data_IF_395296092451
#
_entry.id   IF_395296092451
#
_cell.length_a   1.000
_cell.length_b   1.000
_cell.length_c   1.000
_cell.angle_alpha   90.00
_cell.angle_beta   90.00
_cell.angle_gamma   90.00
#
_symmetry.space_group_name_H-M   'P 1'
#
loop_
_entity.id
_entity.type
_entity.pdbx_description
1 polymer ?
#
# COMPACT_ATOMS: atom_id res chain seq x y z
N UNK A 1 -30.93 -17.99 8.61
CA UNK A 1 -29.78 -19.41 7.87
C UNK A 1 -28.88 -18.87 6.66
N UNK A 2 -27.86 -18.48 7.24
CA UNK A 2 -26.88 -17.56 6.03
C UNK A 2 -26.31 -18.99 5.41
N UNK A 3 -26.49 -19.06 4.18
CA UNK A 3 -25.88 -20.15 3.50
C UNK A 3 -24.56 -19.49 3.18
N UNK A 4 -23.00 -19.59 3.88
CA UNK A 4 -21.88 -19.01 3.40
C UNK A 4 -21.95 -19.84 2.11
N UNK A 5 -22.11 -19.39 1.06
CA UNK A 5 -21.40 -19.44 -0.05
C UNK A 5 -19.89 -19.01 -0.16
N UNK A 6 -18.97 -20.47 0.20
CA UNK A 6 -17.70 -20.44 0.06
C UNK A 6 -17.17 -20.51 -1.39
N UNK A 7 -17.22 -19.09 -1.86
CA UNK A 7 -16.98 -19.06 -2.95
C UNK A 7 -15.37 -18.84 -3.19
N UNK A 8 -14.75 -20.36 -3.68
CA UNK A 8 -13.71 -20.39 -3.70
C UNK A 8 -12.88 -19.90 -5.19
N UNK A 9 -12.71 -18.58 -4.39
CA UNK A 9 -12.11 -17.78 -5.58
C UNK A 9 -10.32 -18.00 -5.60
N UNK A 10 -10.43 -18.95 -6.91
CA UNK A 10 -9.10 -19.03 -7.94
C UNK A 10 -7.66 -17.86 -7.86
N UNK A 11 -7.14 -17.55 -7.39
CA UNK A 11 -6.06 -16.37 -7.16
C UNK A 11 -5.56 -17.22 -8.31
N UNK A 12 -5.35 -16.50 -9.73
CA UNK A 12 -4.59 -16.97 -10.76
C UNK A 12 -3.03 -16.74 -11.15
N UNK A 13 -3.09 -15.37 -10.48
CA UNK A 13 -2.08 -14.81 -10.07
C UNK A 13 -1.70 -14.08 -8.91
N UNK A 14 -0.18 -14.11 -8.52
CA UNK A 14 -0.05 -13.18 -7.60
C UNK A 14 1.38 -12.19 -7.69
N UNK A 15 1.36 -11.06 -8.09
CA UNK A 15 3.15 -10.22 -7.84
C UNK A 15 2.99 -9.68 -6.14
N UNK A 16 4.21 -9.74 -5.58
CA UNK A 16 4.45 -9.52 -4.56
C UNK A 16 5.47 -8.24 -4.71
N UNK A 17 5.45 -7.58 -4.14
CA UNK A 17 5.94 -6.41 -4.07
C UNK A 17 7.38 -5.89 -3.07
N UNK A 18 8.56 -5.24 -3.53
CA UNK A 18 9.31 -5.71 -2.08
C UNK A 18 9.09 -4.44 -0.87
N UNK A 19 8.15 -3.46 -1.03
CA UNK A 19 7.35 -3.01 0.07
C UNK A 19 6.27 -3.61 0.61
N UNK A 20 5.87 -4.89 0.85
CA UNK A 20 5.15 -5.92 0.79
C UNK A 20 3.65 -5.52 0.44
N UNK A 21 3.49 -5.35 -0.79
CA UNK A 21 2.13 -5.41 -1.20
C UNK A 21 2.01 -6.38 -2.10
N UNK A 22 1.45 -6.98 -2.18
CA UNK A 22 0.57 -7.66 -3.11
C UNK A 22 -0.22 -7.71 -3.95
N UNK A 23 -0.29 -7.35 -5.48
CA UNK A 23 -1.53 -7.74 -6.09
C UNK A 23 -1.83 -9.19 -6.20
N UNK A 24 -3.24 -9.36 -6.98
CA UNK A 24 -3.43 -10.56 -7.50
C UNK A 24 -4.67 -10.75 -8.14
N UNK A 25 -4.84 -11.54 -8.80
CA UNK A 25 -5.87 -11.37 -9.86
C UNK A 25 -7.18 -12.92 -9.96
N UNK A 26 -8.21 -12.46 -9.38
CA UNK A 26 -8.96 -11.50 -9.15
C UNK A 26 -8.51 -10.75 -8.48
N UNK A 27 -8.50 -9.41 -8.41
CA UNK A 27 -8.51 -7.97 -7.16
C UNK A 27 -9.08 -8.34 -6.06
N UNK A 28 -8.79 -9.42 -5.36
CA UNK A 28 -9.36 -9.38 -3.97
C UNK A 28 -8.97 -7.88 -3.03
N UNK A 29 -10.21 -7.28 -2.87
CA UNK A 29 -10.24 -6.22 -2.45
C UNK A 29 -10.14 -6.19 -0.85
N UNK A 30 -9.11 -6.69 0.15
CA UNK A 30 -9.34 -6.43 1.50
C UNK A 30 -9.72 -5.49 1.96
N UNK A 31 -10.69 -5.88 3.12
CA UNK A 31 -11.85 -5.40 3.66
C UNK A 31 -11.06 -3.49 4.36
N UNK A 32 -11.79 -2.58 3.84
CA UNK A 32 -11.11 -1.31 4.03
C UNK A 32 -11.64 -0.98 5.66
N UNK A 33 -10.15 -0.85 6.28
CA UNK A 33 -10.06 -0.97 8.09
C UNK A 33 -10.84 0.60 8.17
N UNK A 34 -10.47 1.74 7.24
CA UNK A 34 -11.53 3.11 7.16
C UNK A 34 -12.90 2.90 6.62
N UNK A 35 -13.90 3.19 7.11
CA UNK A 35 -15.27 3.58 6.70
C UNK A 35 -15.56 4.64 6.53
N UNK A 36 -16.63 5.38 6.06
CA UNK A 36 -17.46 6.71 5.49
C UNK A 36 -18.66 6.52 5.99
N UNK A 37 -19.32 7.06 6.97
CA UNK A 37 -20.56 7.09 7.24
C UNK A 37 -21.65 7.81 6.51
N UNK A 38 -22.29 6.65 5.77
CA UNK A 38 -23.47 7.82 4.67
C UNK A 38 -24.73 9.25 5.16
N UNK A 39 -24.47 8.92 6.37
CA UNK A 39 -25.26 10.15 6.70
C UNK A 39 -24.51 11.23 6.78
N UNK A 40 -23.18 10.97 7.77
CA UNK A 40 -22.09 12.28 8.30
C UNK A 40 -21.65 12.57 7.32
N UNK A 41 -21.07 11.56 6.49
CA UNK A 41 -19.99 11.55 5.51
C UNK A 41 -18.45 11.53 6.21
N UNK A 42 -18.80 11.18 7.49
CA UNK A 42 -17.32 10.93 8.67
C UNK A 42 -16.68 9.78 8.16
N UNK A 43 -15.41 10.04 8.79
CA UNK A 43 -14.83 8.63 8.57
C UNK A 43 -14.64 8.63 9.71
N UNK A 44 -14.39 6.67 9.94
CA UNK A 44 -14.22 6.08 10.91
C UNK A 44 -13.94 4.85 10.61
N UNK A 45 -12.84 4.42 12.41
CA UNK A 45 -12.31 2.87 11.80
C UNK A 45 -13.30 1.96 12.29
N UNK A 46 -13.66 0.54 11.25
CA UNK A 46 -14.18 -0.62 11.17
C UNK A 46 -13.96 -0.71 12.70
N UNK A 47 -13.48 -1.04 13.73
CA UNK A 47 -13.49 -1.75 14.63
C UNK A 47 -13.44 -0.50 15.64
N UNK A 48 -13.90 0.62 15.90
CA UNK A 48 -14.53 1.53 16.25
C UNK A 48 -16.50 1.08 16.09
N UNK A 49 -16.70 0.57 15.05
CA UNK A 49 -18.06 0.47 14.85
C UNK A 49 -18.53 -0.50 16.31
N UNK A 50 -19.22 -0.05 17.20
CA UNK A 50 -19.37 -0.22 17.83
C UNK A 50 -21.06 -1.10 17.42
N UNK A 51 -21.75 -2.18 17.82
CA UNK A 51 -22.40 -2.61 18.08
C UNK A 51 -23.33 -2.82 19.10
N UNK A 52 -24.41 -1.77 19.53
CA UNK A 52 -25.32 -1.55 20.55
C UNK A 52 -25.96 -2.97 21.37
N UNK A 53 -25.80 -3.86 20.33
CA UNK A 53 -26.23 -5.13 21.30
C UNK A 53 -26.12 -6.36 20.49
N UNK A 54 -25.29 -7.48 20.58
CA UNK A 54 -24.89 -8.53 20.04
C UNK A 54 -25.86 -9.49 19.67
N UNK A 55 -27.38 -9.05 19.94
CA UNK A 55 -28.17 -9.22 20.32
C UNK A 55 -29.36 -8.83 18.97
N UNK A 56 -29.31 -7.47 18.12
CA UNK A 56 -29.72 -7.27 17.20
C UNK A 56 -29.66 -8.23 16.47
N UNK A 57 -31.01 -8.65 15.51
CA UNK A 57 -30.49 -9.59 14.64
C UNK A 57 -30.81 -8.11 13.12
N UNK A 58 -29.80 -8.01 12.53
CA UNK A 58 -29.59 -7.20 11.28
C UNK A 58 -30.02 -7.29 10.23
N UNK A 59 -30.33 -8.82 10.13
CA UNK A 59 -31.13 -9.17 8.86
C UNK A 59 -32.51 -8.91 8.52
N UNK A 60 -32.62 -8.13 9.07
CA UNK A 60 -34.41 -7.36 8.90
C UNK A 60 -34.10 -5.52 8.38
N UNK A 61 -32.55 -5.39 9.27
CA UNK A 61 -32.40 -3.64 9.38
C UNK A 61 -31.72 -3.01 7.51
N UNK A 62 -33.39 -2.31 7.25
CA UNK A 62 -32.77 -0.87 5.86
C UNK A 62 -31.62 -0.79 5.98
N UNK A 63 -30.66 -0.47 6.63
CA UNK A 63 -29.05 0.90 6.76
C UNK A 63 -28.80 0.15 6.18
N UNK A 64 -28.32 1.88 5.04
CA UNK A 64 -27.35 1.67 4.36
C UNK A 64 -25.96 0.95 4.32
N UNK A 65 -25.35 0.30 4.26
CA UNK A 65 -23.97 -0.19 4.26
C UNK A 65 -23.15 1.04 4.25
N UNK A 66 -21.95 0.84 5.39
CA UNK A 66 -21.37 2.12 5.27
C UNK A 66 -20.57 2.32 4.23
N UNK A 67 -19.90 3.01 3.88
CA UNK A 67 -18.82 2.97 2.65
C UNK A 67 -18.01 3.48 2.71
N UNK A 68 -16.87 2.97 1.68
CA UNK A 68 -15.63 2.86 1.99
C UNK A 68 -14.56 4.11 0.65
N UNK A 69 -13.22 4.16 0.93
CA UNK A 69 -12.75 5.13 0.08
C UNK A 69 -13.01 4.88 -1.44
N UNK A 70 -13.64 3.34 -1.81
CA UNK A 70 -13.91 3.69 -3.47
C UNK A 70 -15.20 3.72 -3.86
N UNK A 71 -16.49 4.33 -2.66
CA UNK A 71 -17.44 4.47 -2.79
C UNK A 71 -17.47 6.09 -2.68
N UNK A 72 -16.36 6.47 -2.61
CA UNK A 72 -15.83 8.36 -2.80
C UNK A 72 -16.21 8.17 -4.38
N UNK A 73 -16.68 9.59 -4.44
CA UNK A 73 -17.49 9.98 -5.79
C UNK A 73 -16.01 11.24 -6.98
N UNK A 74 -15.08 10.67 -5.91
CA UNK A 74 -13.49 11.23 -6.95
C UNK A 74 -12.46 9.82 -7.33
N UNK A 75 -13.59 8.66 -7.26
CA UNK A 75 -13.27 7.25 -7.71
C UNK A 75 -12.85 7.28 -9.08
N UNK A 76 -14.03 7.83 -9.95
CA UNK A 76 -14.10 7.85 -11.24
C UNK A 76 -13.01 8.99 -11.81
N UNK A 77 -12.52 9.84 -10.94
CA UNK A 77 -12.08 11.24 -11.60
C UNK A 77 -10.71 10.88 -12.19
N UNK A 78 -10.69 11.47 -13.24
CA UNK A 78 -8.87 10.92 -13.72
C UNK A 78 -7.57 10.99 -12.70
N UNK A 79 -8.03 12.40 -11.76
CA UNK A 79 -6.73 12.27 -11.19
C UNK A 79 -6.99 11.51 -9.80
N UNK A 80 -7.73 9.97 -9.43
CA UNK A 80 -8.06 9.42 -8.49
C UNK A 80 -6.74 9.15 -7.92
N UNK A 81 -5.69 8.43 -8.27
CA UNK A 81 -4.41 8.56 -7.13
C UNK A 81 -3.91 9.43 -6.78
N UNK A 82 -4.05 10.75 -7.36
CA UNK A 82 -3.70 12.08 -6.30
C UNK A 82 -4.22 12.12 -5.40
N UNK A 83 -5.42 12.39 -5.58
CA UNK A 83 -6.56 12.31 -5.01
C UNK A 83 -6.74 11.25 -3.39
N UNK A 84 -6.55 10.18 -4.16
CA UNK A 84 -6.01 9.10 -2.85
C UNK A 84 -5.34 9.03 -1.93
N UNK A 85 -3.86 10.24 -2.44
CA UNK A 85 -2.92 9.88 -1.86
C UNK A 85 -3.10 11.22 -1.02
N UNK A 86 -3.75 12.52 -1.64
CA UNK A 86 -4.46 13.53 0.04
C UNK A 86 -5.48 13.06 0.57
N UNK A 87 -5.86 12.04 0.57
CA UNK A 87 -7.01 11.73 1.38
C UNK A 87 -6.36 10.97 2.24
N UNK A 88 -5.04 10.30 2.55
CA UNK A 88 -4.84 9.47 3.52
C UNK A 88 -3.79 10.35 4.33
N UNK A 89 -3.05 10.82 3.42
CA UNK A 89 -2.34 12.69 3.95
C UNK A 89 -3.28 13.50 4.84
N UNK A 90 -4.27 13.86 4.69
CA UNK A 90 -5.09 14.41 5.50
C UNK A 90 -5.43 13.78 6.32
N UNK A 91 -5.69 12.42 6.64
CA UNK A 91 -5.97 11.60 7.66
C UNK A 91 -5.46 11.73 8.77
N UNK A 92 -3.77 11.79 8.13
CA UNK A 92 -2.71 11.67 9.17
C UNK A 92 -2.60 13.41 9.59
N UNK A 93 -2.29 14.33 8.68
CA UNK A 93 -2.73 15.88 9.55
C UNK A 93 -3.91 15.90 10.49
N UNK A 94 -4.93 15.15 10.39
CA UNK A 94 -5.91 15.54 10.75
C UNK A 94 -6.17 15.03 12.38
N UNK A 95 -4.75 14.17 12.78
CA UNK A 95 -4.63 12.96 13.75
C UNK A 95 -5.94 11.99 13.95
N UNK A 96 -6.32 11.57 13.10
CA UNK A 96 -7.19 10.36 12.35
C UNK A 96 -6.55 9.39 13.29
N UNK A 97 -5.70 9.06 12.90
CA UNK A 97 -4.99 7.78 13.97
C UNK A 97 -4.75 7.96 15.36
N UNK A 98 -5.64 7.57 15.84
CA UNK A 98 -6.00 8.10 17.79
C UNK A 98 -4.86 6.88 18.53
N UNK A 99 -4.24 5.81 17.91
CA UNK A 99 -3.08 4.79 17.88
C UNK A 99 -1.82 4.77 17.11
N UNK A 100 -0.85 4.36 17.47
CA UNK A 100 0.32 4.14 17.28
C UNK A 100 0.01 3.13 16.09
N UNK A 101 -0.56 1.92 16.09
CA UNK A 101 -1.03 0.99 15.19
C UNK A 101 -1.74 1.28 13.83
N UNK A 102 -2.71 2.42 14.34
CA UNK A 102 -3.41 3.08 13.27
C UNK A 102 -3.06 4.32 12.39
N UNK A 103 -1.58 4.63 13.07
CA UNK A 103 -0.45 5.64 12.48
C UNK A 103 0.53 4.76 11.52
N UNK A 104 0.72 3.91 12.04
CA UNK A 104 1.47 2.92 10.91
C UNK A 104 1.01 2.43 9.75
N UNK A 105 -0.18 1.99 10.21
CA UNK A 105 -1.25 1.14 9.07
C UNK A 105 -1.44 2.90 8.19
N UNK A 106 -1.80 3.64 8.20
CA UNK A 106 -1.74 4.86 7.31
C UNK A 106 -0.65 5.13 6.23
N UNK A 107 0.42 5.06 6.60
CA UNK A 107 2.06 5.51 6.75
C UNK A 107 1.99 4.54 5.51
N UNK A 108 1.87 3.32 6.21
CA UNK A 108 2.49 2.09 4.85
C UNK A 108 1.42 2.30 3.51
N UNK A 109 0.09 2.59 4.03
CA UNK A 109 -0.84 2.62 2.86
C UNK A 109 -0.66 4.09 2.04
N UNK A 110 -0.02 5.11 2.69
CA UNK A 110 0.23 6.24 1.60
C UNK A 110 1.60 5.99 1.42
N UNK A 111 2.45 4.73 1.87
CA UNK A 111 3.94 4.50 1.50
C UNK A 111 3.39 3.47 -0.31
N UNK A 112 2.76 2.48 -0.19
CA UNK A 112 2.23 1.59 -1.32
C UNK A 112 1.70 2.51 -2.39
N UNK A 113 0.20 3.50 -2.01
CA UNK A 113 0.18 4.52 -2.82
C UNK A 113 1.29 5.44 -3.82
N UNK A 114 2.01 5.96 -3.08
CA UNK A 114 3.09 6.79 -3.49
C UNK A 114 4.30 5.74 -4.58
N UNK A 115 3.95 4.35 -4.32
CA UNK A 115 4.86 3.34 -5.30
C UNK A 115 4.30 3.13 -5.79
N UNK A 116 2.80 2.62 -6.41
CA UNK A 116 1.83 2.60 -7.78
C UNK A 116 2.62 3.30 -8.54
N UNK A 117 2.88 4.61 -8.44
CA UNK A 117 3.44 5.24 -9.60
C UNK A 117 4.67 4.86 -10.54
N UNK A 118 5.39 3.67 -9.18
CA UNK A 118 6.50 3.04 -9.70
C UNK A 118 5.89 1.37 -10.39
N UNK A 119 5.41 1.00 -9.71
CA UNK A 119 4.47 -0.42 -9.67
C UNK A 119 3.81 -0.40 -11.19
N UNK A 120 3.31 0.57 -11.65
CA UNK A 120 2.28 0.82 -12.49
C UNK A 120 2.61 1.27 -13.75
N UNK A 121 3.78 1.84 -13.57
CA UNK A 121 4.22 2.99 -15.43
C UNK A 121 3.87 1.90 -16.19
N UNK A 122 3.41 3.14 -16.83
CA UNK A 122 3.18 1.48 -18.67
C UNK A 122 4.37 1.08 -18.93
N UNK A 123 4.49 0.08 -18.71
CA UNK A 123 5.76 -0.75 -19.63
C UNK A 123 5.34 0.28 -20.85
N UNK A 124 5.93 0.80 -21.79
CA UNK A 124 5.69 1.74 -22.98
C UNK A 124 5.83 0.85 -23.95
N UNK A 125 6.01 -0.40 -23.59
CA UNK A 125 6.36 -1.60 -24.57
C UNK A 125 4.98 -1.94 -25.36
N UNK A 126 3.82 -1.43 -25.04
CA UNK A 126 2.41 -1.48 -25.98
C UNK A 126 2.28 -0.15 -26.47
N UNK A 127 2.28 0.98 -25.86
CA UNK A 127 1.62 2.58 -26.35
C UNK A 127 2.96 2.90 -27.08
N UNK A 128 4.20 2.13 -26.67
CA UNK A 128 5.49 2.92 -28.09
C UNK A 128 5.52 2.19 -28.95
N UNK A 129 4.78 0.81 -29.20
CA UNK A 129 4.65 -0.01 -30.37
C UNK A 129 3.67 0.76 -31.48
N UNK A 130 2.21 1.16 -30.31
CA UNK A 130 1.71 2.14 -31.10
C UNK A 130 2.11 3.38 -31.49
N UNK A 131 2.86 3.81 -30.95
CA UNK A 131 3.21 5.48 -31.32
C UNK A 131 4.34 5.30 -32.45
N UNK A 132 5.13 4.35 -32.52
CA UNK A 132 6.23 3.98 -33.55
C UNK A 132 7.43 4.52 -33.41
N UNK A 133 7.50 4.79 -31.81
CA UNK A 133 8.62 6.02 -31.43
C UNK A 133 9.60 4.90 -30.71
N UNK A 134 10.52 3.95 -31.00
CA UNK A 134 10.95 2.90 -30.24
C UNK A 134 12.01 3.37 -29.20
N UNK A 135 12.80 5.03 -29.42
CA UNK A 135 13.58 5.69 -28.94
C UNK A 135 13.58 6.52 -27.89
N UNK A 136 11.60 7.15 -27.19
CA UNK A 136 11.44 7.52 -26.74
C UNK A 136 11.09 6.63 -25.70
N UNK A 137 10.81 5.45 -25.33
CA UNK A 137 10.12 4.34 -25.06
C UNK A 137 11.29 4.63 -23.72
N UNK A 138 12.60 4.42 -23.93
CA UNK A 138 13.80 4.13 -22.63
C UNK A 138 14.38 5.29 -22.28
N UNK A 139 14.36 6.31 -22.29
CA UNK A 139 14.59 7.55 -21.56
C UNK A 139 13.42 8.68 -20.90
N UNK A 140 12.97 8.11 -21.12
CA UNK A 140 11.69 9.48 -20.19
C UNK A 140 11.86 8.34 -18.58
N UNK A 141 12.86 8.90 -18.18
CA UNK A 141 12.63 8.32 -16.65
C UNK A 141 11.91 9.85 -15.76
N UNK A 142 10.80 9.73 -16.08
CA UNK A 142 9.56 10.62 -15.37
C UNK A 142 10.37 10.76 -13.91
N UNK A 143 10.31 11.96 -13.83
CA UNK A 143 11.14 12.17 -12.06
C UNK A 143 9.69 12.03 -11.85
N UNK A 144 9.55 11.89 -10.57
CA UNK A 144 8.49 12.06 -9.45
C UNK A 144 8.03 13.96 -8.96
N UNK A 145 7.47 14.50 -9.22
CA UNK A 145 7.46 15.80 -8.64
C UNK A 145 7.93 15.82 -7.38
N UNK A 146 8.66 17.16 -7.15
CA UNK A 146 9.40 17.15 -5.96
C UNK A 146 8.77 17.05 -5.22
N UNK A 147 7.22 17.82 -4.62
CA UNK A 147 6.61 17.64 -3.67
C UNK A 147 6.14 16.38 -2.92
N UNK A 148 6.16 15.83 -4.10
CA UNK A 148 5.24 14.13 -4.24
C UNK A 148 7.04 13.02 -3.37
N UNK A 149 7.81 13.53 -4.00
CA UNK A 149 9.63 13.24 -3.64
C UNK A 149 9.10 13.50 -1.99
N UNK A 150 8.93 14.78 -1.80
CA UNK A 150 9.15 15.04 0.10
C UNK A 150 8.18 14.59 0.82
N UNK A 151 7.39 14.60 -0.12
CA UNK A 151 5.93 13.61 0.74
C UNK A 151 6.43 11.94 0.82
N UNK A 152 6.78 11.50 -0.01
CA UNK A 152 7.73 9.97 0.12
C UNK A 152 8.81 10.15 1.22
N UNK A 153 9.50 10.85 1.01
CA UNK A 153 10.66 10.79 1.77
C UNK A 153 10.19 11.33 3.77
N UNK A 154 9.52 12.05 3.62
CA UNK A 154 8.79 12.81 5.00
C UNK A 154 7.77 11.33 5.56
N UNK A 155 7.25 11.18 4.89
CA UNK A 155 6.03 9.55 5.61
C UNK A 155 7.38 8.81 6.33
N UNK A 156 8.16 8.07 4.66
CA UNK A 156 8.89 6.88 5.46
C UNK A 156 9.96 7.14 6.53
N UNK A 157 10.05 8.48 6.71
CA UNK A 157 11.40 8.95 8.28
C UNK A 157 10.23 9.04 9.09
N UNK A 158 9.14 9.19 9.18
CA UNK A 158 8.42 9.47 10.35
C UNK A 158 7.84 8.01 10.25
N UNK A 159 7.55 6.74 9.55
CA UNK A 159 6.89 5.79 9.27
C UNK A 159 8.25 4.81 9.90
N UNK A 160 9.36 4.93 9.31
CA UNK A 160 10.68 4.16 9.99
C UNK A 160 11.23 4.86 11.75
N UNK A 161 10.05 6.11 11.84
CA UNK A 161 10.73 6.24 13.57
C UNK A 161 9.49 6.00 14.49
N UNK A 162 8.49 5.41 13.96
CA UNK A 162 7.05 4.49 14.99
C UNK A 162 7.39 3.17 14.71
N UNK A 163 7.43 2.60 13.31
CA UNK A 163 8.02 0.94 13.20
C UNK A 163 8.85 -0.01 14.11
N UNK A 164 8.39 -0.49 15.33
CA UNK A 164 9.16 -1.37 16.00
C UNK A 164 9.08 -2.95 15.37
N UNK A 165 9.98 -3.47 14.73
CA UNK A 165 9.65 -4.86 14.42
C UNK A 165 9.91 -5.95 15.13
N UNK A 166 9.03 -6.45 15.43
CA UNK A 166 8.40 -7.98 16.21
C UNK A 166 8.97 -9.25 15.83
N UNK A 167 9.11 -9.10 14.05
CA UNK A 167 9.70 -10.39 13.90
C UNK A 167 10.39 -10.20 12.48
N UNK A 168 11.19 -11.08 11.69
CA UNK A 168 11.79 -11.55 10.60
C UNK A 168 11.45 -10.52 9.28
N UNK A 169 9.53 -10.85 9.09
CA UNK A 169 9.20 -10.20 8.19
C UNK A 169 8.54 -8.91 8.63
N UNK A 170 8.77 -8.29 9.37
CA UNK A 170 8.71 -6.90 9.68
C UNK A 170 10.30 -6.51 9.24
N UNK A 171 11.21 -6.93 10.28
CA UNK A 171 12.48 -6.32 9.88
C UNK A 171 12.87 -6.55 8.42
N UNK A 172 12.18 -7.52 7.57
CA UNK A 172 12.67 -7.45 6.23
C UNK A 172 11.55 -5.65 5.70
N UNK A 173 10.61 -5.72 5.85
CA UNK A 173 9.87 -4.40 5.59
C UNK A 173 10.79 -3.29 6.15
N UNK A 174 11.35 -3.27 7.32
CA UNK A 174 11.82 -2.15 7.58
C UNK A 174 13.39 -1.83 6.79
N UNK A 175 14.04 -3.02 6.82
CA UNK A 175 15.24 -3.28 5.77
C UNK A 175 14.88 -2.03 4.50
N UNK A 176 13.68 -2.28 3.99
CA UNK A 176 12.73 -2.00 2.47
C UNK A 176 12.83 -0.44 2.62
N UNK A 177 12.43 -0.22 3.60
CA UNK A 177 12.02 1.27 3.96
C UNK A 177 13.44 2.06 3.69
N UNK A 178 14.27 1.28 4.97
CA UNK A 178 15.62 2.45 4.19
C UNK A 178 16.31 2.48 3.20
N UNK A 179 16.12 1.36 2.33
CA UNK A 179 16.69 1.07 1.00
C UNK A 179 16.36 2.23 -0.06
N UNK A 180 14.71 2.39 0.40
CA UNK A 180 13.95 3.01 -0.45
C UNK A 180 14.06 4.86 -0.68
N UNK A 181 14.51 5.34 0.67
CA UNK A 181 15.07 6.45 1.51
C UNK A 181 16.62 6.18 1.05
N UNK A 182 17.07 5.51 0.41
CA UNK A 182 18.33 5.85 -0.04
C UNK A 182 19.82 5.12 1.35
N UNK A 183 19.46 4.56 2.11
CA UNK A 183 20.49 4.00 3.09
C UNK A 183 20.71 2.75 3.29
N UNK A 184 21.13 2.56 2.06
CA UNK A 184 21.47 1.15 1.57
C UNK A 184 22.31 0.46 2.34
N UNK A 185 23.24 1.42 3.12
CA UNK A 185 23.96 0.74 4.45
C UNK A 185 22.93 0.30 5.69
N UNK A 186 22.35 0.95 6.10
CA UNK A 186 21.51 0.53 7.01
C UNK A 186 20.24 -0.81 6.76
N UNK A 187 20.23 -0.64 5.54
CA UNK A 187 19.39 -1.50 4.76
C UNK A 187 20.05 -3.53 4.95
N UNK A 188 21.25 -3.01 4.20
CA UNK A 188 22.11 -4.42 4.09
C UNK A 188 22.41 -4.54 5.82
N UNK A 189 22.23 -3.97 6.91
CA UNK A 189 23.02 -4.17 8.29
C UNK A 189 21.69 -5.20 8.92
N UNK A 190 20.54 -4.95 8.35
CA UNK A 190 19.42 -5.13 8.96
C UNK A 190 19.00 -6.55 8.45
N UNK A 191 19.05 -6.42 6.91
CA UNK A 191 18.66 -8.09 5.92
C UNK A 191 19.86 -8.73 7.04
N UNK A 192 21.23 -8.80 7.08
CA UNK A 192 22.38 -9.95 7.57
C UNK A 192 21.73 -10.26 9.02
N UNK A 193 20.52 -9.62 9.77
CA UNK A 193 20.12 -10.14 10.69
C UNK A 193 19.19 -10.88 10.90
N UNK A 194 18.27 -10.77 9.47
CA UNK A 194 17.33 -12.14 9.44
C UNK A 194 17.76 -13.37 9.41
N UNK A 195 17.52 -14.31 10.13
CA UNK A 195 17.71 -15.51 10.12
C UNK A 195 16.47 -16.64 9.80
N UNK A 196 15.38 -16.06 10.48
CA UNK A 196 13.99 -16.97 9.69
C UNK A 196 13.18 -16.44 9.00
N UNK A 197 13.32 -16.50 7.42
CA UNK A 197 12.18 -15.88 6.51
C UNK A 197 11.43 -17.12 5.82
N UNK A 198 10.39 -17.01 5.49
CA UNK A 198 9.35 -18.18 4.81
C UNK A 198 10.24 -18.51 3.04
N UNK A 199 10.96 -16.74 2.31
CA UNK A 199 11.38 -17.09 1.27
C UNK A 199 12.68 -16.29 1.16
N UNK A 200 14.00 -16.85 1.38
CA UNK A 200 14.67 -16.69 1.24
C UNK A 200 15.52 -15.57 0.11
N UNK A 201 14.97 -16.16 -1.28
CA UNK A 201 14.79 -15.40 -2.75
C UNK A 201 14.30 -14.28 -2.50
N UNK A 202 13.24 -13.65 -1.64
CA UNK A 202 12.99 -12.10 -1.65
C UNK A 202 14.01 -11.79 -0.81
N UNK A 203 14.82 -12.31 0.18
CA UNK A 203 15.91 -11.59 0.45
C UNK A 203 17.00 -11.11 -0.26
N UNK A 204 17.68 -12.30 -0.97
CA UNK A 204 18.77 -12.17 -1.84
C UNK A 204 18.14 -11.43 -2.83
N UNK A 205 17.16 -11.08 -3.93
CA UNK A 205 16.69 -9.78 -4.52
C UNK A 205 16.60 -8.59 -3.87
N UNK A 206 15.95 -8.60 -2.39
CA UNK A 206 16.41 -7.31 -2.08
C UNK A 206 17.69 -6.76 -1.64
N UNK A 207 18.66 -7.59 -1.55
CA UNK A 207 19.96 -7.25 -0.49
C UNK A 207 21.26 -7.12 -2.00
N UNK A 208 20.27 -7.98 -3.57
CA UNK A 208 21.26 -7.61 -4.80
C UNK A 208 20.73 -5.69 -5.09
N UNK A 209 19.46 -5.44 -5.24
CA UNK A 209 18.56 -4.54 -5.08
C UNK A 209 19.84 -3.11 -4.60
N UNK A 210 19.56 -3.76 -3.16
CA UNK A 210 20.25 -2.23 -1.99
C UNK A 210 21.64 -2.18 -2.60
N UNK A 211 22.52 -3.78 -2.95
CA UNK A 211 23.75 -3.26 -3.23
C UNK A 211 24.34 -2.49 -4.48
N UNK A 212 22.90 -2.67 -5.38
CA UNK A 212 23.05 -1.85 -6.79
C UNK A 212 22.57 -0.64 -6.63
N UNK A 213 22.60 -0.41 -5.36
CA UNK A 213 21.67 1.09 -4.76
C UNK A 213 20.38 1.63 -5.70
N UNK A 214 19.83 0.58 -5.88
CA UNK A 214 18.25 0.80 -6.54
C UNK A 214 17.61 1.09 -5.32
N UNK A 215 16.75 1.93 -5.40
CA UNK A 215 15.69 3.04 -4.40
C UNK A 215 14.29 2.91 -5.03
N UNK A 216 14.02 2.14 -5.99
CA UNK A 216 12.68 2.18 -6.01
C UNK A 216 12.09 0.55 -6.17
N UNK A 217 10.84 0.75 -5.23
CA UNK A 217 10.22 -0.68 -5.33
C UNK A 217 10.34 -1.62 -6.59
N UNK A 218 10.46 -2.67 -6.22
CA UNK A 218 10.83 -4.11 -7.05
C UNK A 218 10.28 -5.44 -6.99
N UNK A 219 9.85 -5.45 -8.39
CA UNK A 219 8.80 -6.88 -7.91
C UNK A 219 9.35 -7.77 -7.33
N UNK A 220 9.18 -9.31 -6.92
CA UNK A 220 10.05 -10.06 -5.98
C UNK A 220 9.18 -11.56 -6.71
N UNK A 221 10.18 -12.01 -7.50
CA UNK A 221 9.94 -13.39 -8.18
C UNK A 221 10.57 -15.09 -7.25
#
# INVERSE_FOLDING_TARGET
>A
MYSYVLSSYYVHSSILFSDGQADCSPLNLPDSSILICTECKLEFWRDDALLEDENTDFSDSDLPEAKDISDMDFTFEPDFPSKRIAYYFSLLEKGFANTLDREIYLRIELWHLLNNKIRYKPTGIIDNLLKGNLKEAFSGQEEMPEAIKNLFNSNLEKLINVYIPENDGERLLLAEMYRELGDFNKALKLLEKIKHHNNEDHIKQIVEAAKRKISKVIVLT
#
